data_IF_356648754664
#
_entry.id   IF_356648754664
#
_cell.length_a   1.000
_cell.length_b   1.000
_cell.length_c   1.000
_cell.angle_alpha   90.00
_cell.angle_beta   90.00
_cell.angle_gamma   90.00
#
_symmetry.space_group_name_H-M   'P 1'
#
loop_
_entity.id
_entity.type
_entity.pdbx_description
1 polymer ?
#
# COMPACT_ATOMS: atom_id res chain seq x y z
N UNK A 1 -21.58 2.18 0.61
CA UNK A 1 -21.55 4.34 1.32
C UNK A 1 -22.04 4.29 -0.45
N UNK A 2 -23.16 5.40 0.18
CA UNK A 2 -24.35 6.05 -0.92
C UNK A 2 -23.53 7.66 -1.45
N UNK A 3 -22.57 8.11 -0.83
CA UNK A 3 -21.66 9.54 -1.18
C UNK A 3 -20.40 9.48 -0.43
N UNK A 4 -19.68 9.88 -1.30
CA UNK A 4 -18.19 10.02 -0.48
C UNK A 4 -18.55 11.86 -0.89
N UNK A 5 -17.98 12.40 0.18
CA UNK A 5 -17.49 13.78 0.09
C UNK A 5 -16.66 14.21 -0.75
N UNK A 6 -16.77 15.46 -1.45
CA UNK A 6 -15.99 15.33 -2.85
C UNK A 6 -14.43 16.07 -1.99
N UNK A 7 -14.71 16.27 -0.85
CA UNK A 7 -12.96 16.94 -0.17
C UNK A 7 -12.22 15.62 0.11
N UNK A 8 -12.83 14.40 -0.38
CA UNK A 8 -12.23 13.60 -0.12
C UNK A 8 -11.94 12.23 -1.46
N UNK A 9 -12.12 13.05 -2.48
CA UNK A 9 -11.96 12.81 -4.09
C UNK A 9 -11.05 13.52 -4.49
N UNK A 10 -9.73 12.85 -4.55
CA UNK A 10 -8.74 13.45 -5.33
C UNK A 10 -8.19 13.05 -6.63
N UNK A 11 -7.97 13.79 -6.99
CA UNK A 11 -7.02 13.82 -9.11
C UNK A 11 -5.77 13.03 -8.69
N UNK A 12 -5.69 12.46 -9.89
CA UNK A 12 -4.23 12.75 -10.23
C UNK A 12 -3.39 13.70 -10.91
N UNK A 13 -2.57 14.27 -10.01
CA UNK A 13 -1.91 15.49 -10.46
C UNK A 13 -0.48 14.98 -11.29
N UNK A 14 0.05 13.66 -11.18
CA UNK A 14 1.63 13.20 -11.82
C UNK A 14 1.73 11.74 -11.31
N UNK A 15 1.60 10.90 -12.31
CA UNK A 15 2.69 10.29 -12.29
C UNK A 15 4.08 9.82 -11.73
N UNK A 16 4.35 9.56 -10.80
CA UNK A 16 5.92 9.77 -10.45
C UNK A 16 6.51 8.49 -10.57
N UNK A 17 5.78 7.12 -11.02
CA UNK A 17 6.70 6.12 -11.12
C UNK A 17 5.80 4.68 -11.29
N UNK A 18 6.01 4.06 -12.35
CA UNK A 18 5.24 2.79 -12.52
C UNK A 18 6.45 1.46 -12.82
N UNK A 19 5.75 0.44 -12.56
CA UNK A 19 6.46 -0.78 -12.91
C UNK A 19 5.19 -1.78 -13.37
N UNK A 20 5.40 -2.68 -14.47
CA UNK A 20 4.59 -3.76 -14.74
C UNK A 20 5.27 -4.66 -15.51
N UNK A 21 5.87 -5.55 -14.90
CA UNK A 21 6.33 -6.73 -15.73
C UNK A 21 5.59 -8.09 -14.98
N UNK A 22 5.07 -8.77 -16.25
CA UNK A 22 3.90 -10.32 -16.22
C UNK A 22 4.26 -10.72 -15.07
N UNK A 23 5.72 -11.00 -15.01
CA UNK A 23 5.90 -12.47 -13.40
C UNK A 23 6.53 -11.78 -12.60
N UNK A 24 6.52 -10.64 -12.55
CA UNK A 24 7.35 -9.72 -11.52
C UNK A 24 6.61 -8.21 -10.52
N UNK A 25 7.51 -7.32 -10.36
CA UNK A 25 6.56 -6.06 -9.80
C UNK A 25 5.40 -5.61 -10.55
N UNK A 26 4.38 -5.15 -10.01
CA UNK A 26 3.27 -4.51 -10.60
C UNK A 26 3.10 -3.37 -9.39
N UNK A 27 3.56 -1.73 -10.34
CA UNK A 27 2.63 -0.33 -9.33
C UNK A 27 2.55 0.35 -9.78
N UNK A 28 2.23 1.31 -9.53
CA UNK A 28 2.09 2.75 -9.51
C UNK A 28 1.78 3.95 -8.42
N UNK A 29 3.07 4.86 -8.57
CA UNK A 29 3.38 5.67 -7.48
C UNK A 29 2.11 6.92 -8.04
N UNK A 30 1.38 7.65 -7.88
CA UNK A 30 0.75 8.74 -8.12
C UNK A 30 0.85 9.99 -6.68
N UNK A 31 1.05 10.88 -7.75
CA UNK A 31 0.50 12.44 -6.51
C UNK A 31 -0.31 12.74 -6.87
N UNK A 32 -1.15 12.94 -5.87
CA UNK A 32 -2.40 13.64 -5.68
C UNK A 32 -2.36 14.93 -6.09
N UNK A 33 -3.57 15.73 -6.59
CA UNK A 33 -3.71 17.09 -6.74
C UNK A 33 -3.60 17.87 -6.18
N UNK A 34 -4.04 17.13 -4.57
CA UNK A 34 -3.88 18.66 -3.15
C UNK A 34 -3.29 17.51 -1.75
N UNK A 35 -2.51 17.81 -0.91
CA UNK A 35 -2.77 17.82 0.28
C UNK A 35 -3.53 16.71 0.40
N UNK A 36 -3.65 15.73 1.55
CA UNK A 36 -4.44 15.20 1.86
C UNK A 36 -4.61 15.34 3.75
N UNK A 37 -5.89 15.60 3.78
CA UNK A 37 -5.75 16.45 5.29
C UNK A 37 -6.53 15.70 6.25
N UNK A 38 -6.52 15.13 7.49
CA UNK A 38 -7.08 14.82 8.59
C UNK A 38 -6.74 13.36 8.57
N UNK A 39 -5.81 12.92 7.85
CA UNK A 39 -5.58 11.26 7.48
C UNK A 39 -3.74 11.11 7.95
N UNK A 40 -3.67 10.34 8.34
CA UNK A 40 -2.25 9.76 8.34
C UNK A 40 -1.86 9.02 7.68
N UNK A 41 -0.26 8.99 6.86
CA UNK A 41 0.21 8.13 6.23
C UNK A 41 0.49 6.87 6.78
N UNK A 42 -0.15 5.53 5.88
CA UNK A 42 0.26 4.35 6.86
C UNK A 42 2.26 4.19 6.35
N UNK A 43 2.26 3.59 7.81
CA UNK A 43 3.45 2.86 7.62
C UNK A 43 3.84 1.75 6.49
N UNK A 44 4.94 2.11 6.10
CA UNK A 44 5.48 0.76 5.03
C UNK A 44 6.96 0.03 5.92
N UNK A 45 6.87 -1.21 5.22
CA UNK A 45 7.85 -2.02 5.68
C UNK A 45 9.52 -1.38 4.94
N UNK A 46 10.27 -1.00 5.74
CA UNK A 46 11.68 -0.50 5.42
C UNK A 46 12.22 -1.81 5.30
N UNK A 47 12.26 -2.46 5.74
CA UNK A 47 13.33 -3.58 6.14
C UNK A 47 13.72 -4.60 5.25
N UNK A 48 12.85 -4.59 3.89
CA UNK A 48 13.27 -5.31 3.41
C UNK A 48 12.19 -6.32 2.73
N UNK A 49 11.83 -7.68 1.87
CA UNK A 49 10.86 -8.62 2.07
C UNK A 49 10.10 -9.36 3.41
N UNK A 50 9.49 -9.45 3.32
CA UNK A 50 8.93 -10.27 4.44
C UNK A 50 9.21 -11.70 4.15
N UNK A 51 9.31 -12.35 5.28
CA UNK A 51 9.64 -14.10 5.60
C UNK A 51 8.41 -14.76 5.23
N UNK A 52 8.61 -15.82 4.46
CA UNK A 52 7.77 -17.25 4.17
C UNK A 52 7.15 -17.27 5.86
N UNK A 53 5.76 -17.26 6.18
CA UNK A 53 5.04 -17.39 6.88
C UNK A 53 4.71 -16.37 7.98
N UNK A 54 5.33 -15.05 7.07
CA UNK A 54 4.69 -13.37 7.96
C UNK A 54 3.22 -13.72 7.95
N UNK A 55 2.71 -13.23 8.92
CA UNK A 55 1.13 -13.39 9.05
C UNK A 55 0.57 -11.74 8.74
N UNK A 56 -0.58 -12.07 7.33
CA UNK A 56 -0.75 -10.92 6.69
C UNK A 56 -2.18 -11.06 7.05
N UNK A 57 -2.59 -9.18 6.61
CA UNK A 57 -4.25 -8.82 6.73
C UNK A 57 -4.23 -8.02 5.17
N UNK A 58 -5.22 -7.92 4.30
CA UNK A 58 -5.22 -7.70 3.31
C UNK A 58 -6.65 -6.98 3.66
N UNK A 59 -6.88 -5.28 3.15
CA UNK A 59 -8.07 -4.59 3.47
C UNK A 59 -8.17 -4.06 1.83
N UNK A 60 -9.36 -3.89 1.56
CA UNK A 60 -9.43 -3.55 -0.07
C UNK A 60 -11.22 -3.91 -0.52
N UNK A 61 -11.37 -4.21 -1.28
CA UNK A 61 -12.59 -3.96 -2.40
C UNK A 61 -13.09 -5.31 -3.43
N UNK A 62 -12.91 -6.73 -2.57
CA UNK A 62 -12.87 -7.72 -3.82
C UNK A 62 -14.16 -7.65 -4.48
N UNK A 63 -13.91 -8.11 -5.80
CA UNK A 63 -15.07 -7.92 -6.92
C UNK A 63 -16.05 -7.22 -6.52
N UNK A 64 -15.57 -5.76 -6.13
CA UNK A 64 -16.00 -4.35 -6.22
C UNK A 64 -17.35 -4.34 -4.87
N UNK A 65 -17.44 -5.09 -4.09
CA UNK A 65 -17.56 -5.07 -2.29
C UNK A 65 -17.17 -4.23 -1.53
N UNK A 66 -18.07 -3.67 -1.22
CA UNK A 66 -17.74 -2.65 0.15
C UNK A 66 -16.30 -3.14 0.72
N UNK A 67 -15.72 -2.15 1.38
CA UNK A 67 -14.74 -2.91 2.24
C UNK A 67 -14.63 -3.76 3.16
N UNK A 68 -13.56 -5.04 2.79
CA UNK A 68 -13.57 -5.87 3.52
C UNK A 68 -12.41 -6.29 4.32
N UNK A 69 -11.77 -7.16 5.56
CA UNK A 69 -11.01 -6.97 6.28
C UNK A 69 -10.63 -8.63 6.32
N UNK A 70 -9.88 -9.05 5.66
CA UNK A 70 -9.61 -10.54 5.63
C UNK A 70 -7.96 -11.07 6.08
N UNK A 71 -8.11 -11.60 7.35
CA UNK A 71 -6.74 -11.94 8.25
C UNK A 71 -6.84 -13.67 8.10
N UNK A 72 -5.78 -14.07 8.70
CA UNK A 72 -5.28 -15.67 8.91
C UNK A 72 -4.34 -15.87 7.54
N UNK A 73 -3.89 -15.14 7.26
CA UNK A 73 -3.29 -15.07 5.84
C UNK A 73 -1.90 -15.12 6.21
N UNK A 74 -1.37 -15.84 5.09
CA UNK A 74 1.13 -15.49 5.60
C UNK A 74 1.29 -15.78 4.28
N UNK A 75 2.78 -15.25 4.04
CA UNK A 75 3.73 -15.49 2.68
C UNK A 75 3.71 -16.61 2.92
N UNK A 76 3.43 -17.50 1.63
CA UNK A 76 4.22 -18.98 1.28
C UNK A 76 5.32 -19.09 0.30
N UNK A 77 5.63 -18.18 -0.65
CA UNK A 77 6.75 -17.71 -1.30
C UNK A 77 7.23 -16.70 -1.57
N UNK A 78 8.82 -16.26 -1.28
CA UNK A 78 9.40 -14.89 -1.71
C UNK A 78 9.98 -14.98 -3.60
N UNK A 79 9.55 -14.10 -4.11
CA UNK A 79 10.02 -14.01 -5.63
C UNK A 79 10.81 -13.10 -5.44
N UNK A 80 11.76 -12.63 -6.56
CA UNK A 80 12.23 -11.02 -7.08
C UNK A 80 10.81 -10.08 -7.32
N UNK A 81 10.60 -9.39 -6.79
CA UNK A 81 9.50 -7.57 -6.62
C UNK A 81 7.98 -8.71 -6.70
N UNK A 82 7.88 -9.79 -6.14
CA UNK A 82 6.58 -9.92 -5.40
C UNK A 82 6.80 -10.90 -4.68
N UNK A 83 5.66 -11.59 -3.65
CA UNK A 83 5.61 -12.36 -3.18
C UNK A 83 3.78 -13.32 -3.11
N UNK A 84 3.88 -14.42 -2.87
CA UNK A 84 2.95 -15.64 -2.75
C UNK A 84 2.19 -15.68 -1.72
N UNK A 85 0.91 -15.70 -1.43
CA UNK A 85 0.54 -15.42 0.02
C UNK A 85 -1.13 -16.23 -0.03
N UNK A 86 -1.80 -17.01 0.62
CA UNK A 86 -2.78 -17.42 0.96
C UNK A 86 -3.83 -16.27 1.45
N UNK A 87 -3.75 -15.20 0.57
CA UNK A 87 -4.79 -14.00 1.29
C UNK A 87 -6.55 -14.61 0.63
N UNK A 88 -7.24 -14.29 1.73
CA UNK A 88 -8.55 -14.94 1.18
C UNK A 88 -9.48 -13.32 0.54
N UNK A 89 -9.23 -13.16 -0.82
CA UNK A 89 -9.54 -12.45 -2.25
C UNK A 89 -10.19 -12.86 -3.25
N UNK A 90 -10.71 -12.01 -3.90
CA UNK A 90 -11.70 -11.69 -5.25
C UNK A 90 -10.74 -11.05 -6.27
N UNK A 91 -10.79 -11.16 -7.71
CA UNK A 91 -10.82 -10.22 -8.80
C UNK A 91 -11.35 -8.76 -8.09
N UNK A 92 -10.78 -7.67 -8.61
CA UNK A 92 -11.10 -5.96 -8.15
C UNK A 92 -10.41 -6.04 -7.08
N UNK A 93 -9.51 -6.68 -6.32
CA UNK A 93 -8.60 -6.51 -4.80
C UNK A 93 -7.42 -6.24 -5.03
N UNK A 94 -7.33 -5.81 -6.56
CA UNK A 94 -5.73 -5.33 -7.53
C UNK A 94 -5.91 -4.01 -6.74
N UNK A 95 -4.62 -3.35 -6.43
CA UNK A 95 -4.04 -2.06 -5.66
C UNK A 95 -4.15 -2.18 -4.25
N UNK A 96 -4.91 -3.41 -3.68
CA UNK A 96 -4.93 -2.82 -2.23
C UNK A 96 -4.04 -3.56 -1.32
N UNK A 97 -3.97 -2.78 -0.26
CA UNK A 97 -2.52 -3.05 0.60
C UNK A 97 -2.74 -4.30 1.58
N UNK A 98 -1.48 -4.67 1.86
CA UNK A 98 -1.58 -5.99 2.57
C UNK A 98 -0.59 -5.31 3.59
N UNK A 99 -0.93 -5.90 4.98
CA UNK A 99 0.10 -5.87 6.38
C UNK A 99 0.12 -6.79 6.58
N UNK A 100 1.32 -6.44 7.20
CA UNK A 100 2.04 -7.40 8.91
C UNK A 100 1.21 -7.35 9.36
N UNK A 101 0.30 -8.80 9.71
CA UNK A 101 -0.70 -8.73 11.89
C UNK A 101 -0.18 -8.80 12.40
N UNK A 102 1.71 -8.02 12.29
CA UNK A 102 2.51 -8.21 13.86
C UNK A 102 3.02 -6.65 14.18
N UNK A 103 2.95 -6.57 12.85
CA UNK A 103 3.53 -5.17 13.26
C UNK A 103 2.96 -3.63 12.44
N UNK A 104 1.37 -4.04 11.72
CA UNK A 104 0.55 -3.54 11.40
C UNK A 104 1.16 -2.06 10.16
N UNK A 105 2.37 -2.59 9.73
CA UNK A 105 3.32 -2.38 8.32
C UNK A 105 2.66 -2.45 7.60
N UNK A 106 2.85 -2.36 6.21
CA UNK A 106 2.43 -2.50 4.35
C UNK A 106 3.68 -3.30 4.19
N UNK A 107 3.35 -4.25 3.87
CA UNK A 107 4.21 -5.48 3.34
C UNK A 107 4.65 -5.29 1.76
N UNK A 108 3.32 -4.86 1.22
CA UNK A 108 2.99 -4.89 -0.16
C UNK A 108 1.67 -4.49 -0.90
N UNK A 109 1.04 -4.51 -2.21
CA UNK A 109 0.55 -4.47 -3.30
C UNK A 109 -0.05 -5.79 -3.41
N UNK A 110 -1.42 -5.93 -3.18
CA UNK A 110 -2.06 -7.38 -4.03
C UNK A 110 -2.06 -6.75 -5.75
N UNK A 111 -1.75 -7.48 -6.23
CA UNK A 111 -1.85 -7.23 -8.12
C UNK A 111 -2.18 -7.97 -9.01
N UNK A 112 -2.23 -10.07 -8.38
CA UNK A 112 -3.31 -10.81 -9.35
C UNK A 112 -2.90 -11.92 -7.91
N UNK A 113 -3.96 -12.96 -8.72
CA UNK A 113 -3.87 -14.16 -8.02
C UNK A 113 -4.64 -15.55 -8.75
N UNK A 114 -5.69 -16.29 -7.61
CA UNK A 114 -6.18 -17.26 -8.24
C UNK A 114 -7.61 -17.23 -9.21
N UNK A 115 -8.01 -17.93 -9.55
CA UNK A 115 -9.45 -18.02 -10.05
C UNK A 115 -10.41 -18.23 -9.12
N UNK A 116 -11.38 -16.82 -8.72
CA UNK A 116 -12.51 -16.59 -8.21
C UNK A 116 -13.43 -17.29 -8.22
N UNK A 117 -13.74 -18.08 -9.41
CA UNK A 117 -15.28 -18.39 -9.54
C UNK A 117 -15.25 -19.99 -9.92
N UNK A 118 -15.53 -21.02 -9.38
CA UNK A 118 -16.22 -22.14 -10.39
C UNK A 118 -17.35 -22.02 -11.13
N UNK A 119 -17.77 -22.78 -12.11
CA UNK A 119 -19.21 -23.25 -12.91
C UNK A 119 -19.57 -24.46 -11.91
N UNK A 120 -20.62 -24.46 -11.48
CA UNK A 120 -21.77 -25.22 -10.77
C UNK A 120 -22.20 -25.92 -11.94
N UNK A 121 -22.04 -26.75 -12.54
CA UNK A 121 -23.26 -27.39 -13.80
C UNK A 121 -24.19 -28.03 -13.21
N UNK A 122 -24.07 -28.49 -11.65
CA UNK A 122 -25.47 -29.32 -11.44
C UNK A 122 -26.76 -27.94 -10.89
N UNK A 123 -26.10 -27.30 -10.20
CA UNK A 123 -26.87 -25.95 -9.99
C UNK A 123 -27.15 -24.88 -10.83
N UNK A 124 -26.33 -24.96 -12.20
CA UNK A 124 -26.31 -23.56 -13.24
C UNK A 124 -26.01 -22.08 -12.75
N UNK A 125 -24.96 -22.39 -11.69
CA UNK A 125 -24.43 -20.87 -11.33
C UNK A 125 -23.07 -21.12 -11.45
N UNK A 126 -22.33 -20.02 -10.97
CA UNK A 126 -21.25 -19.85 -10.27
C UNK A 126 -20.67 -19.71 -8.66
N UNK A 127 -20.24 -20.38 -8.10
CA UNK A 127 -19.62 -20.43 -6.67
C UNK A 127 -18.27 -19.97 -6.51
N UNK A 128 -17.85 -19.84 -5.18
CA UNK A 128 -16.59 -19.40 -4.74
C UNK A 128 -15.41 -20.35 -5.02
N UNK A 129 -14.86 -20.21 -5.69
CA UNK A 129 -13.58 -21.33 -5.78
C UNK A 129 -12.54 -21.57 -4.28
N UNK A 130 -12.94 -22.36 -3.49
CA UNK A 130 -12.44 -22.81 -2.06
C UNK A 130 -11.38 -23.31 -1.83
N UNK A 131 -10.07 -22.76 -1.94
CA UNK A 131 -8.52 -22.95 -1.80
C UNK A 131 -8.32 -23.32 -0.05
N UNK A 132 -7.76 -24.32 0.09
CA UNK A 132 -7.09 -24.72 1.43
C UNK A 132 -6.00 -23.88 1.64
N UNK A 133 -5.26 -23.79 2.55
CA UNK A 133 -4.23 -22.69 2.90
C UNK A 133 -2.91 -22.79 1.88
N UNK A 134 -2.52 -23.99 1.48
CA UNK A 134 -1.55 -24.36 0.74
C UNK A 134 -1.73 -24.89 -0.93
N UNK A 135 -3.66 -24.82 -0.82
CA UNK A 135 -3.65 -25.16 -2.49
C UNK A 135 -3.67 -23.93 -3.07
N UNK A 136 -4.39 -24.44 -4.48
CA UNK A 136 -4.31 -23.42 -5.79
C UNK A 136 -2.73 -22.50 -5.67
N UNK A 137 -2.79 -21.61 -6.64
CA UNK A 137 -1.63 -20.37 -7.15
C UNK A 137 -1.27 -19.65 -5.70
N UNK A 138 -2.44 -19.41 -5.21
CA UNK A 138 -2.84 -17.82 -4.33
C UNK A 138 -2.07 -16.88 -4.76
N UNK A 139 -2.34 -15.96 -3.69
CA UNK A 139 -2.40 -14.00 -4.41
C UNK A 139 -1.01 -13.68 -4.51
N UNK A 140 -0.47 -13.13 -5.91
CA UNK A 140 0.98 -12.47 -5.75
C UNK A 140 0.52 -10.81 -4.97
N UNK A 141 1.52 -10.81 -4.36
CA UNK A 141 1.50 -9.37 -3.89
C UNK A 141 3.22 -8.79 -4.32
N UNK A 142 3.19 -7.59 -5.29
CA UNK A 142 4.45 -6.78 -5.24
C UNK A 142 4.40 -6.07 -3.92
N UNK A 143 5.97 -6.67 -4.00
CA UNK A 143 6.52 -5.78 -2.20
C UNK A 143 6.77 -4.84 -2.43
N UNK A 144 6.55 -4.23 -0.92
CA UNK A 144 6.71 -2.78 -0.84
C UNK A 144 8.46 -2.29 -1.38
N UNK A 145 8.76 -2.98 -0.78
CA UNK A 145 10.26 -3.06 -1.23
C UNK A 145 10.72 -2.47 -2.35
N UNK A 146 10.38 -3.28 -3.70
CA UNK A 146 10.40 -2.27 -4.98
C UNK A 146 10.24 -1.16 -5.12
N UNK A 147 9.12 -0.55 -4.07
CA UNK A 147 9.03 0.85 -4.43
C UNK A 147 9.40 2.28 -3.48
N UNK A 148 10.11 1.22 -2.06
CA UNK A 148 10.29 2.04 -1.10
C UNK A 148 11.35 3.33 -0.71
N UNK A 149 11.81 3.23 -1.90
CA UNK A 149 12.73 4.26 -2.23
C UNK A 149 12.41 5.71 -2.54
N UNK A 150 11.47 5.41 -3.33
CA UNK A 150 10.40 6.51 -4.35
C UNK A 150 9.24 6.76 -3.18
N UNK A 151 8.86 6.35 -2.04
CA UNK A 151 8.18 6.54 -1.05
C UNK A 151 8.92 7.96 0.24
N UNK A 152 8.32 9.03 0.40
CA UNK A 152 9.00 9.87 0.91
C UNK A 152 9.31 9.18 2.28
N UNK A 153 10.20 9.33 3.40
CA UNK A 153 10.11 9.03 4.93
C UNK A 153 9.14 10.16 5.43
N UNK A 154 8.56 10.23 7.09
CA UNK A 154 8.56 11.54 7.47
C UNK A 154 9.32 12.31 7.66
N UNK A 155 10.49 12.03 7.58
CA UNK A 155 11.50 12.81 8.13
C UNK A 155 11.76 14.09 6.71
N UNK A 156 12.05 13.20 5.87
CA UNK A 156 12.05 13.69 4.41
C UNK A 156 10.72 14.68 3.82
N UNK A 157 9.88 14.49 4.41
CA UNK A 157 8.51 15.53 4.30
C UNK A 157 8.58 16.33 5.41
N UNK A 158 9.29 16.45 6.56
CA UNK A 158 9.07 17.10 7.10
C UNK A 158 10.16 18.21 6.90
N UNK A 159 11.04 17.99 6.17
CA UNK A 159 12.54 18.29 6.06
C UNK A 159 11.88 19.06 4.88
N UNK A 160 11.13 18.59 4.19
CA UNK A 160 10.77 19.79 2.25
C UNK A 160 9.84 20.56 2.98
N UNK A 161 9.06 20.63 4.21
CA UNK A 161 7.93 20.99 4.44
C UNK A 161 8.96 22.69 5.12
N UNK A 162 9.74 22.04 6.19
CA UNK A 162 10.57 23.44 6.55
C UNK A 162 11.37 24.01 5.71
N UNK A 163 11.88 23.43 4.27
CA UNK A 163 12.35 24.19 3.85
C UNK A 163 11.42 24.94 2.72
N UNK A 164 10.76 24.79 2.61
CA UNK A 164 9.65 25.36 1.67
C UNK A 164 9.18 26.17 2.64
N UNK A 165 8.44 26.64 3.89
CA UNK A 165 8.68 27.21 4.76
C UNK A 165 9.63 28.24 5.03
N UNK A 166 8.81 29.70 4.72
CA UNK A 166 10.36 30.55 4.76
C UNK A 166 10.68 31.02 6.28
N UNK A 167 11.63 30.27 6.76
CA UNK A 167 12.31 30.01 7.68
C UNK A 167 12.73 31.65 8.21
N UNK A 168 13.08 32.10 9.40
CA UNK A 168 13.98 32.84 9.51
C UNK A 168 14.98 33.08 9.16
N UNK A 169 15.07 34.17 8.18
CA UNK A 169 16.25 34.34 7.31
C UNK A 169 17.98 33.91 8.64
N UNK A 170 19.09 33.93 8.04
CA UNK A 170 20.12 34.05 8.49
C UNK A 170 20.17 35.57 9.03
N UNK A 171 19.83 36.50 8.53
CA UNK A 171 20.06 37.64 8.98
C UNK A 171 18.76 38.16 10.04
N UNK A 172 17.58 37.48 10.03
CA UNK A 172 16.70 37.68 11.79
C UNK A 172 17.54 37.00 12.92
N UNK A 173 18.15 35.79 12.81
CA UNK A 173 18.81 34.59 13.59
C UNK A 173 20.20 35.88 14.43
N UNK A 174 20.72 36.68 13.79
CA UNK A 174 21.69 37.76 13.98
C UNK A 174 21.12 39.01 14.90
N UNK A 175 20.02 38.89 14.46
CA UNK A 175 19.20 40.12 15.52
C UNK A 175 18.88 39.57 16.73
N UNK A 176 19.10 38.15 16.96
CA UNK A 176 18.58 37.26 18.41
C UNK A 176 19.62 37.14 19.46
N UNK A 177 21.08 37.56 18.48
CA UNK A 177 22.78 37.59 19.39
C UNK A 177 23.02 39.08 19.79
N UNK A 178 21.98 40.24 20.01
CA UNK A 178 22.15 41.54 19.82
C UNK A 178 22.46 41.52 21.80
N UNK A 179 23.55 41.95 22.12
CA UNK A 179 24.27 42.70 23.14
C UNK A 179 24.31 42.32 24.43
N UNK A 180 25.04 41.36 24.96
CA UNK A 180 25.70 40.91 26.32
C UNK A 180 26.89 42.15 26.66
N UNK A 181 26.88 43.07 26.32
CA UNK A 181 27.56 44.32 27.29
C UNK A 181 27.23 45.15 27.94
N UNK A 182 27.01 45.11 29.34
CA UNK A 182 26.93 45.51 30.70
C UNK A 182 27.46 44.93 31.80
#
# INVERSE_FOLDING_TARGET
>A
PTSVPATEVYSCAKLIGREEVGTGADWALVKLDRPVAGHSPLKVNRGGNPAKGTPLIVIGHPAGLPTKVAGGASVREVKSGYFTANLDTYGGNSGSAVFNARTGQIEGILVRGENDFVYDSANSCRRSNVCTNEGCRGEDVTTISSLVGSIPTAAAEALKAYTQSSGPSLNTLKGMAGDSSR
#
